data_IF_635358649597
#
_entry.id   IF_635358649597
#
_cell.length_a   1.000
_cell.length_b   1.000
_cell.length_c   1.000
_cell.angle_alpha   90.00
_cell.angle_beta   90.00
_cell.angle_gamma   90.00
#
_symmetry.space_group_name_H-M   'P 1'
#
loop_
_entity.id
_entity.type
_entity.pdbx_description
1 polymer ?
#
# COMPACT_ATOMS: atom_id res chain seq x y z
N UNK A 1 20.00 16.22 -4.93
CA UNK A 1 19.02 15.76 -5.31
C UNK A 1 17.86 14.38 -5.57
N UNK A 2 16.97 14.04 -4.69
CA UNK A 2 16.25 12.76 -4.81
C UNK A 2 15.83 12.25 -6.18
N UNK A 3 16.20 10.81 -6.61
CA UNK A 3 15.65 10.15 -7.42
C UNK A 3 14.17 9.97 -7.78
N UNK A 4 13.67 10.33 -8.75
CA UNK A 4 12.26 10.32 -9.12
C UNK A 4 11.76 8.49 -8.87
N UNK A 5 10.83 8.22 -8.67
CA UNK A 5 10.69 7.04 -8.06
C UNK A 5 9.94 6.05 -9.71
N UNK A 6 8.79 7.27 -9.58
CA UNK A 6 7.80 6.88 -10.86
C UNK A 6 7.46 7.93 -11.77
N UNK A 7 7.01 7.94 -13.00
CA UNK A 7 6.07 8.78 -13.50
C UNK A 7 5.36 8.30 -14.25
N UNK A 8 4.01 8.72 -14.51
CA UNK A 8 2.51 8.47 -14.85
C UNK A 8 1.66 8.10 -13.78
N UNK A 9 0.80 6.79 -13.88
CA UNK A 9 -0.11 6.67 -13.45
C UNK A 9 0.12 5.95 -11.90
N UNK A 10 -0.17 6.53 -10.76
CA UNK A 10 -0.52 5.38 -9.77
C UNK A 10 -1.57 5.44 -8.97
N UNK A 11 -2.15 3.84 -9.25
CA UNK A 11 -3.67 3.31 -8.56
C UNK A 11 -3.47 3.48 -7.23
N UNK A 12 -4.83 3.88 -6.86
CA UNK A 12 -5.04 3.62 -5.18
C UNK A 12 -5.76 2.71 -4.85
N UNK A 13 -5.43 1.39 -5.33
CA UNK A 13 -5.63 0.23 -4.92
C UNK A 13 -6.87 0.07 -3.85
N UNK A 14 -7.82 -0.52 -4.29
CA UNK A 14 -8.69 -1.46 -3.04
C UNK A 14 -8.04 -2.61 -2.57
N UNK A 15 -9.02 -2.61 -1.27
CA UNK A 15 -8.38 -3.64 -0.61
C UNK A 15 -9.82 -5.41 -0.66
N UNK A 16 -9.61 -6.19 -0.95
CA UNK A 16 -10.64 -6.70 -1.52
C UNK A 16 -10.94 -7.70 0.11
N UNK A 17 -11.82 -7.91 0.41
CA UNK A 17 -12.18 -8.31 1.65
C UNK A 17 -13.51 -9.54 1.47
N UNK A 18 -13.21 -10.69 2.49
CA UNK A 18 -13.61 -12.21 2.84
C UNK A 18 -15.48 -11.08 3.17
N UNK A 19 -16.60 -12.08 2.86
CA UNK A 19 -17.65 -12.01 3.68
C UNK A 19 -17.94 -11.93 4.71
N UNK A 20 -16.58 -12.09 5.76
CA UNK A 20 -16.52 -12.24 7.56
C UNK A 20 -15.62 -10.95 7.60
N UNK A 21 -15.00 -9.81 6.57
CA UNK A 21 -14.28 -8.51 6.75
C UNK A 21 -13.05 -9.22 6.82
N UNK A 22 -12.45 -9.64 6.52
CA UNK A 22 -11.00 -10.25 6.73
C UNK A 22 -10.36 -10.19 5.16
N UNK A 23 -9.53 -10.01 5.11
CA UNK A 23 -8.66 -9.30 3.65
C UNK A 23 -8.71 -11.07 2.95
N UNK A 24 -8.66 -10.63 1.76
CA UNK A 24 -9.06 -11.07 1.15
C UNK A 24 -7.40 -11.17 -0.41
N UNK A 25 -6.28 -11.76 0.24
CA UNK A 25 -4.81 -12.00 -0.34
C UNK A 25 -4.87 -12.48 -1.90
N UNK A 26 -5.47 -13.15 -2.05
CA UNK A 26 -5.71 -13.92 -3.13
C UNK A 26 -6.25 -12.65 -3.94
N UNK A 27 -7.45 -12.05 -4.20
CA UNK A 27 -8.21 -11.27 -4.86
C UNK A 27 -7.33 -9.75 -4.90
N UNK A 28 -6.36 -9.57 -3.88
CA UNK A 28 -5.37 -8.48 -3.64
C UNK A 28 -4.53 -8.44 -5.16
N UNK A 29 -3.88 -10.02 -4.64
CA UNK A 29 -3.07 -10.50 -5.64
C UNK A 29 -3.13 -10.38 -7.10
N UNK A 30 -4.52 -10.51 -7.44
CA UNK A 30 -5.27 -10.57 -8.97
C UNK A 30 -5.47 -9.40 -9.41
N UNK A 31 -5.44 -8.54 -8.44
CA UNK A 31 -6.07 -7.01 -8.64
C UNK A 31 -4.41 -6.22 -9.25
N UNK A 32 -3.00 -6.61 -8.13
CA UNK A 32 -2.04 -6.23 -8.49
C UNK A 32 -1.52 -6.85 -9.59
N UNK A 33 -1.73 -7.86 -10.05
CA UNK A 33 -1.56 -8.24 -11.58
C UNK A 33 -2.46 -7.30 -12.82
N UNK A 34 -3.58 -7.08 -12.46
CA UNK A 34 -4.21 -7.05 -13.39
C UNK A 34 -4.19 -5.71 -13.95
N UNK A 35 -3.14 -4.72 -12.44
CA UNK A 35 -3.03 -3.34 -12.95
C UNK A 35 -1.58 -3.12 -13.72
N UNK A 36 -0.82 -4.22 -13.34
CA UNK A 36 0.84 -4.16 -13.45
C UNK A 36 0.72 -4.37 -15.03
N UNK A 37 -0.07 -5.76 -15.30
CA UNK A 37 -0.42 -6.09 -17.14
C UNK A 37 -0.88 -4.98 -18.16
N UNK A 38 -1.60 -3.81 -17.39
CA UNK A 38 -2.47 -3.42 -18.00
C UNK A 38 -1.47 -1.78 -18.07
N UNK A 39 -0.57 -1.68 -17.69
CA UNK A 39 0.66 -0.71 -17.80
C UNK A 39 0.51 0.59 -16.74
N UNK A 40 -0.36 0.18 -15.07
CA UNK A 40 -0.11 1.33 -13.99
C UNK A 40 1.49 1.51 -13.80
N UNK A 41 1.78 2.39 -13.47
CA UNK A 41 3.24 2.59 -13.03
C UNK A 41 3.44 2.56 -11.95
N UNK A 42 2.85 2.35 -10.67
CA UNK A 42 2.93 2.52 -9.08
C UNK A 42 1.85 2.24 -8.46
N UNK A 43 1.59 1.01 -7.73
CA UNK A 43 0.62 0.88 -6.73
C UNK A 43 0.60 1.30 -5.37
N UNK A 44 -0.26 2.16 -5.05
CA UNK A 44 -0.52 2.80 -4.02
C UNK A 44 -1.49 1.93 -2.81
N UNK A 45 -0.96 1.24 -1.99
CA UNK A 45 -1.35 0.17 -0.49
C UNK A 45 -1.60 0.39 0.30
N UNK A 46 -2.91 0.28 0.85
CA UNK A 46 -2.91 1.19 1.97
C UNK A 46 -3.36 2.57 2.32
N UNK A 47 -3.52 3.30 1.38
CA UNK A 47 -4.40 4.51 1.25
C UNK A 47 -5.31 4.51 1.47
N UNK A 48 -6.48 5.58 1.98
CA UNK A 48 -8.02 5.92 2.05
C UNK A 48 -8.64 4.87 1.21
N UNK A 49 -8.76 5.02 -0.46
CA UNK A 49 -9.28 3.95 -1.20
C UNK A 49 -9.27 2.30 -0.60
N UNK A 50 -7.78 2.16 -0.09
CA UNK A 50 -7.65 0.86 0.54
C UNK A 50 -8.37 0.47 1.85
N UNK A 51 -8.55 1.59 2.20
CA UNK A 51 -9.75 1.78 3.85
C UNK A 51 -8.96 1.13 4.63
N UNK A 52 -7.11 1.87 4.72
CA UNK A 52 -6.48 1.54 5.95
C UNK A 52 -7.01 2.00 7.55
N UNK A 53 -8.19 2.84 7.14
CA UNK A 53 -8.53 3.53 8.68
C UNK A 53 -9.52 2.22 9.33
N UNK A 54 -9.86 1.07 8.47
CA UNK A 54 -10.60 0.05 9.56
C UNK A 54 -10.06 -0.96 9.36
N UNK A 55 -8.58 -0.75 9.32
CA UNK A 55 -7.47 -1.91 9.62
C UNK A 55 -6.63 -1.96 10.84
N UNK A 56 -6.99 -3.63 11.65
CA UNK A 56 -5.69 -3.76 12.59
C UNK A 56 -4.63 -3.13 12.32
N UNK A 57 -3.55 -3.01 13.43
CA UNK A 57 -2.16 -2.68 12.61
C UNK A 57 -1.41 -3.53 11.75
N UNK A 58 -2.16 -4.83 12.24
CA UNK A 58 -1.36 -6.31 12.17
C UNK A 58 -2.27 -6.51 10.41
N UNK A 59 -3.10 -6.47 9.86
CA UNK A 59 -3.69 -6.10 8.89
C UNK A 59 -3.44 -4.99 7.70
N UNK A 60 -3.07 -3.84 8.16
CA UNK A 60 -2.21 -3.15 7.60
C UNK A 60 -1.07 -3.54 7.53
N UNK A 61 0.04 -3.71 8.33
CA UNK A 61 1.29 -4.27 8.11
C UNK A 61 1.39 -5.18 7.16
N UNK A 62 0.38 -6.01 7.20
CA UNK A 62 0.67 -7.72 6.34
C UNK A 62 0.26 -7.45 4.86
N UNK A 63 -0.73 -6.44 4.86
CA UNK A 63 -0.97 -5.77 3.31
C UNK A 63 0.02 -4.95 2.57
N UNK A 64 0.62 -4.69 3.25
CA UNK A 64 1.50 -3.84 2.85
C UNK A 64 2.89 -5.19 2.43
N UNK A 65 3.22 -5.96 3.27
CA UNK A 65 4.21 -7.08 3.13
C UNK A 65 3.78 -7.85 1.89
N UNK A 66 2.64 -7.81 1.41
CA UNK A 66 1.91 -8.72 0.68
C UNK A 66 2.30 -8.63 -0.51
N UNK A 67 1.42 -7.02 -0.30
CA UNK A 67 1.71 -6.18 -2.18
C UNK A 67 3.11 -5.77 -2.61
N UNK A 68 4.47 -5.61 -1.63
CA UNK A 68 5.92 -5.82 -2.47
C UNK A 68 6.11 -6.96 -2.59
N UNK A 69 5.77 -8.10 -1.69
CA UNK A 69 6.15 -9.57 -2.54
C UNK A 69 5.55 -9.61 -3.84
N UNK A 70 4.28 -9.16 -4.15
CA UNK A 70 3.11 -9.92 -4.78
C UNK A 70 3.84 -9.02 -6.41
N UNK A 71 4.25 -7.75 -5.85
CA UNK A 71 4.81 -6.86 -6.91
C UNK A 71 6.22 -7.24 -7.40
N UNK A 72 7.12 -7.50 -6.32
CA UNK A 72 8.02 -7.99 -6.84
C UNK A 72 9.13 -7.52 -7.93
N UNK A 73 8.98 -6.02 -7.44
CA UNK A 73 9.84 -4.94 -8.19
C UNK A 73 9.60 -4.33 -9.22
N UNK A 74 8.36 -5.29 -9.64
CA UNK A 74 7.72 -4.65 -11.35
C UNK A 74 7.31 -3.23 -11.40
N UNK A 75 6.97 -2.88 -10.25
CA UNK A 75 6.96 -1.66 -10.13
C UNK A 75 6.93 -1.06 -8.70
N UNK A 76 6.88 -0.03 -8.85
CA UNK A 76 7.22 0.93 -7.36
C UNK A 76 5.60 0.47 -6.80
N UNK A 77 6.38 0.24 -5.33
CA UNK A 77 5.12 0.62 -4.41
C UNK A 77 4.63 1.33 -3.31
N UNK A 78 4.15 2.24 -3.26
CA UNK A 78 3.71 3.82 -2.29
C UNK A 78 2.98 3.24 -1.25
N UNK A 79 3.38 2.82 0.07
CA UNK A 79 2.38 2.42 1.12
C UNK A 79 1.89 3.61 1.90
N UNK A 80 0.75 4.05 2.24
CA UNK A 80 -0.26 5.14 2.92
C UNK A 80 0.01 4.62 4.39
N UNK A 81 0.60 5.46 4.79
CA UNK A 81 1.08 5.08 6.45
C UNK A 81 0.71 6.50 7.14
N UNK A 82 0.01 7.30 6.76
CA UNK A 82 -0.48 8.91 7.28
C UNK A 82 -1.49 8.12 8.27
N UNK A 83 -1.71 8.77 9.51
CA UNK A 83 -2.63 8.81 10.55
C UNK A 83 -2.60 10.64 11.17
N UNK A 84 -4.20 10.59 11.93
CA UNK A 84 -4.38 11.51 12.47
C UNK A 84 -2.94 11.52 13.98
N UNK A 85 -2.81 10.51 14.22
CA UNK A 85 -1.75 10.08 15.62
C UNK A 85 -0.23 9.70 14.75
N UNK A 86 0.39 11.23 15.19
CA UNK A 86 1.57 11.36 14.48
C UNK A 86 2.93 10.25 14.64
N UNK A 87 2.62 9.82 16.02
CA UNK A 87 3.77 8.81 16.57
C UNK A 87 3.30 7.24 16.14
N UNK A 88 2.08 6.98 16.00
CA UNK A 88 1.66 5.77 14.95
C UNK A 88 2.12 5.99 13.41
N UNK A 89 1.79 7.12 12.52
CA UNK A 89 2.59 7.11 11.56
C UNK A 89 3.99 7.15 11.35
N UNK A 90 4.62 7.66 12.46
CA UNK A 90 5.81 7.26 12.05
C UNK A 90 6.42 5.88 12.12
N UNK A 91 5.64 5.25 13.27
CA UNK A 91 6.44 3.37 13.58
C UNK A 91 5.78 2.76 12.53
N UNK A 92 3.91 3.11 12.13
CA UNK A 92 3.81 2.67 10.84
C UNK A 92 5.09 2.99 9.32
N UNK A 93 5.23 3.80 9.19
CA UNK A 93 6.09 4.17 7.86
C UNK A 93 7.86 3.75 8.26
N UNK A 94 8.30 3.81 9.81
CA UNK A 94 9.36 3.03 9.79
C UNK A 94 9.48 1.29 9.14
N UNK A 95 7.46 0.83 9.53
CA UNK A 95 7.88 -0.49 8.96
C UNK A 95 7.92 -0.47 7.67
N UNK A 96 7.15 0.31 7.20
CA UNK A 96 6.61 -0.06 5.65
C UNK A 96 8.00 0.14 5.16
N UNK A 97 8.91 0.88 5.17
CA UNK A 97 10.37 1.21 4.88
C UNK A 97 10.93 -0.27 4.91
N UNK A 98 11.08 -0.93 6.57
CA UNK A 98 11.95 -2.19 6.30
C UNK A 98 11.38 -3.39 5.74
N UNK A 99 9.97 -3.59 5.06
CA UNK A 99 9.05 -4.21 4.10
C UNK A 99 9.66 -3.95 3.18
N UNK A 100 10.21 -2.71 2.58
CA UNK A 100 10.34 -2.46 0.89
C UNK A 100 9.79 -1.59 0.39
N UNK A 101 8.76 -0.98 0.72
CA UNK A 101 8.00 -0.08 0.37
C UNK A 101 9.04 1.06 -0.32
N UNK A 102 8.62 1.30 -1.75
CA UNK A 102 9.45 1.92 -2.28
C UNK A 102 8.99 3.40 -2.19
N UNK A 103 8.27 4.02 -1.23
CA UNK A 103 7.48 5.46 -1.34
C UNK A 103 6.45 5.68 0.29
N UNK A 104 6.19 6.03 0.35
CA UNK A 104 5.37 6.79 2.11
C UNK A 104 3.80 7.50 0.88
N UNK A 105 2.97 7.64 0.77
CA UNK A 105 2.01 8.21 1.12
C UNK A 105 1.70 8.40 2.68
N UNK A 106 1.40 10.03 3.17
CA UNK A 106 1.28 10.36 4.21
C UNK A 106 0.13 11.27 4.32
N UNK A 107 -0.83 11.38 4.72
CA UNK A 107 -2.32 12.17 5.03
C UNK A 107 -1.40 13.30 5.98
N UNK A 108 -2.07 14.72 6.02
CA UNK A 108 -1.43 15.53 6.80
C UNK A 108 -2.55 15.67 7.79
N UNK A 109 -1.88 15.65 9.12
CA UNK A 109 -2.66 15.20 10.50
C UNK A 109 -4.30 16.06 10.90
N UNK A 110 -5.40 15.31 10.75
CA UNK A 110 -6.66 15.62 10.41
C UNK A 110 -7.28 15.48 12.01
#
# INVERSE_FOLDING_TARGET
MKKTIFTGAGVAIVTPMNADGSINFDKLGELIDFNIDNGTDAIIICGTTGESATMTDEEHIECIRYAVEKTNHRIPVIAGTGSNHTEYAVNLSKKAEELGADALLCVTPY
#
